data_IF_366312005314
#
_entry.id   IF_366312005314
#
_cell.length_a   1.000
_cell.length_b   1.000
_cell.length_c   1.000
_cell.angle_alpha   90.00
_cell.angle_beta   90.00
_cell.angle_gamma   90.00
#
_symmetry.space_group_name_H-M   'P 1'
#
loop_
_entity.id
_entity.type
_entity.pdbx_description
1 polymer ?
#
# COMPACT_ATOMS: atom_id res chain seq x y z
N UNK A 1 32.55 2.95 -1.84
CA UNK A 1 31.58 3.12 -2.35
C UNK A 1 31.56 3.62 -3.76
N UNK A 2 30.79 3.14 -4.43
CA UNK A 2 31.29 3.39 -6.48
C UNK A 2 30.27 3.36 -7.23
N UNK A 3 28.99 2.47 -6.75
CA UNK A 3 28.41 1.45 -7.78
C UNK A 3 26.61 1.89 -7.47
N UNK A 4 25.98 2.43 -6.36
CA UNK A 4 24.71 2.35 -6.26
C UNK A 4 24.32 3.86 -7.30
N UNK A 5 24.97 5.13 -7.77
CA UNK A 5 24.69 5.75 -8.38
C UNK A 5 24.64 5.35 -9.86
N UNK A 6 25.32 4.40 -10.55
CA UNK A 6 25.12 3.61 -11.47
C UNK A 6 23.69 2.66 -11.72
N UNK A 7 23.35 2.33 -11.14
CA UNK A 7 23.14 0.99 -10.64
C UNK A 7 21.27 2.04 -11.08
N UNK A 8 21.04 2.78 -9.99
CA UNK A 8 19.80 3.79 -10.05
C UNK A 8 19.43 4.41 -11.60
N UNK A 9 20.90 5.18 -12.06
CA UNK A 9 20.82 5.19 -13.36
C UNK A 9 20.34 4.55 -14.56
N UNK A 10 20.96 3.14 -14.21
CA UNK A 10 20.77 2.05 -15.58
C UNK A 10 18.96 1.63 -15.15
N UNK A 11 18.84 1.90 -14.01
CA UNK A 11 17.31 1.22 -13.69
C UNK A 11 16.36 2.57 -14.36
N UNK A 12 16.55 3.51 -13.88
CA UNK A 12 16.39 4.68 -14.72
C UNK A 12 15.85 4.84 -17.04
N UNK A 13 17.41 4.33 -16.89
CA UNK A 13 17.44 4.42 -18.67
C UNK A 13 16.20 2.91 -18.76
N UNK A 14 16.63 1.72 -18.03
CA UNK A 14 15.67 1.03 -18.65
C UNK A 14 13.82 1.04 -18.57
N UNK A 15 14.11 1.98 -17.61
CA UNK A 15 11.87 2.76 -17.04
C UNK A 15 11.98 3.27 -18.47
N UNK A 16 12.92 4.23 -19.47
CA UNK A 16 12.82 5.15 -20.48
C UNK A 16 12.75 4.06 -21.63
N UNK A 17 13.82 2.78 -21.78
CA UNK A 17 13.26 1.82 -23.19
C UNK A 17 11.95 1.10 -23.20
N UNK A 18 11.86 0.62 -21.78
CA UNK A 18 10.31 0.15 -21.32
C UNK A 18 8.64 0.54 -21.34
N UNK A 19 9.07 2.03 -21.30
CA UNK A 19 7.98 3.05 -21.35
C UNK A 19 6.90 2.85 -21.86
N UNK A 20 7.12 2.30 -23.75
CA UNK A 20 5.80 2.29 -24.02
C UNK A 20 5.53 0.62 -24.48
N UNK A 21 5.89 -0.27 -23.59
CA UNK A 21 5.53 -1.79 -23.63
C UNK A 21 4.67 -2.16 -22.89
N UNK A 22 4.41 -3.17 -22.60
CA UNK A 22 3.65 -3.74 -21.27
C UNK A 22 4.07 -4.53 -20.89
N UNK A 23 4.45 -4.16 -19.42
CA UNK A 23 5.37 -3.89 -18.30
C UNK A 23 5.16 -5.53 -17.48
N UNK A 24 4.18 -6.01 -17.76
CA UNK A 24 3.82 -7.62 -17.47
C UNK A 24 3.95 -8.44 -18.17
N UNK A 25 3.50 -8.37 -19.65
CA UNK A 25 4.15 -9.36 -20.43
C UNK A 25 5.75 -9.37 -20.46
N UNK A 26 6.65 -8.22 -20.50
CA UNK A 26 7.80 -8.26 -20.45
C UNK A 26 8.29 -8.77 -19.32
N UNK A 27 7.64 -8.81 -18.10
CA UNK A 27 8.16 -9.71 -16.82
C UNK A 27 8.03 -11.08 -17.29
N UNK A 28 7.29 -11.62 -17.83
CA UNK A 28 6.86 -13.29 -17.68
C UNK A 28 8.11 -13.49 -18.62
N UNK A 29 8.97 -13.16 -19.77
CA UNK A 29 10.29 -12.58 -20.12
C UNK A 29 11.43 -13.00 -19.88
N UNK A 30 11.16 -12.04 -18.39
CA UNK A 30 12.61 -11.99 -17.44
C UNK A 30 13.14 -13.45 -17.18
N UNK A 31 12.22 -14.46 -16.51
CA UNK A 31 12.61 -15.92 -16.37
C UNK A 31 13.01 -16.80 -17.68
N UNK A 32 13.15 -15.94 -18.67
CA UNK A 32 14.00 -16.89 -19.40
C UNK A 32 15.03 -16.13 -20.16
N UNK A 33 15.41 -15.50 -19.19
CA UNK A 33 16.83 -14.16 -19.49
C UNK A 33 17.65 -15.50 -18.65
N UNK A 34 19.00 -15.53 -18.73
CA UNK A 34 19.90 -15.69 -18.09
C UNK A 34 20.35 -14.98 -16.68
N UNK A 35 20.33 -15.73 -15.67
CA UNK A 35 20.91 -15.38 -14.41
C UNK A 35 21.97 -14.07 -14.30
N UNK A 36 21.41 -12.96 -14.77
CA UNK A 36 22.72 -11.77 -14.65
C UNK A 36 21.97 -10.48 -14.16
N UNK A 37 23.11 -10.04 -13.21
CA UNK A 37 22.41 -8.26 -12.77
C UNK A 37 21.64 -7.90 -13.50
N UNK A 38 21.81 -7.63 -14.86
CA UNK A 38 20.94 -7.09 -16.34
C UNK A 38 19.67 -7.04 -15.66
N UNK A 39 19.41 -8.51 -15.72
CA UNK A 39 17.96 -9.11 -15.63
C UNK A 39 17.17 -8.44 -14.65
N UNK A 40 18.10 -8.47 -13.13
CA UNK A 40 17.28 -8.07 -12.36
C UNK A 40 16.64 -6.82 -12.28
N UNK A 41 17.48 -5.76 -13.05
CA UNK A 41 17.79 -4.42 -13.43
C UNK A 41 16.56 -4.14 -13.93
N UNK A 42 16.02 -4.91 -15.10
CA UNK A 42 15.03 -5.33 -15.77
C UNK A 42 13.82 -5.30 -14.90
N UNK A 43 14.14 -6.05 -14.46
CA UNK A 43 12.72 -6.60 -13.58
C UNK A 43 12.06 -5.48 -13.08
N UNK A 44 13.42 -4.51 -12.14
CA UNK A 44 13.08 -3.57 -11.25
C UNK A 44 12.08 -2.69 -12.19
N UNK A 45 12.59 -2.01 -13.12
CA UNK A 45 12.14 -0.77 -14.03
C UNK A 45 10.51 -1.29 -14.41
N UNK A 46 10.77 -2.70 -14.97
CA UNK A 46 9.03 -2.57 -15.26
C UNK A 46 8.30 -3.39 -14.30
N UNK A 47 8.55 -3.00 -12.58
CA UNK A 47 7.88 -3.24 -11.88
C UNK A 47 7.56 -2.03 -10.99
N UNK A 48 8.61 -1.08 -11.34
CA UNK A 48 7.83 0.53 -10.88
C UNK A 48 7.10 1.05 -12.14
N UNK A 49 7.11 0.59 -13.88
CA UNK A 49 6.25 1.50 -14.44
C UNK A 49 5.09 0.45 -14.58
N UNK A 50 4.89 -0.81 -14.41
CA UNK A 50 3.81 -1.81 -13.25
C UNK A 50 2.60 -0.48 -12.49
N UNK A 51 3.71 -0.49 -11.35
CA UNK A 51 3.04 0.00 -10.34
C UNK A 51 2.75 1.35 -10.43
N UNK A 52 3.09 1.76 -11.58
CA UNK A 52 2.85 3.68 -11.72
C UNK A 52 1.66 3.54 -12.90
N UNK A 53 1.70 2.36 -13.61
CA UNK A 53 0.25 2.47 -14.65
C UNK A 53 -0.85 1.92 -14.33
N UNK A 54 -0.93 1.23 -13.12
CA UNK A 54 -1.58 0.34 -12.81
C UNK A 54 -2.26 0.79 -11.02
N UNK A 55 -1.86 2.30 -10.74
CA UNK A 55 -2.12 2.64 -9.92
C UNK A 55 -1.89 1.95 -8.31
N UNK A 56 -1.26 1.13 -8.16
CA UNK A 56 -0.71 -0.24 -7.30
C UNK A 56 -0.59 0.72 -5.68
N UNK A 57 -1.07 0.35 -4.66
CA UNK A 57 -0.59 0.94 -3.34
C UNK A 57 0.81 0.35 -3.27
N UNK A 58 0.73 -0.74 -3.85
CA UNK A 58 2.26 -1.44 -3.20
C UNK A 58 2.61 -2.74 -4.70
N UNK A 59 3.57 -3.18 -4.82
CA UNK A 59 4.25 -3.78 -5.53
C UNK A 59 5.64 -4.52 -4.08
N UNK A 60 5.15 -5.85 -4.47
CA UNK A 60 6.18 -6.64 -3.22
C UNK A 60 6.93 -7.56 -4.19
N UNK A 61 8.38 -8.07 -4.11
CA UNK A 61 8.97 -9.27 -3.79
C UNK A 61 9.55 -10.12 -2.66
N UNK A 62 9.60 -11.36 -2.30
CA UNK A 62 10.06 -11.86 -1.55
C UNK A 62 10.60 -13.09 -2.33
N UNK A 63 12.01 -13.63 -1.67
CA UNK A 63 12.66 -14.68 -1.22
C UNK A 63 12.70 -15.37 -0.47
N UNK A 64 11.81 -16.63 -0.35
CA UNK A 64 11.56 -17.51 0.44
C UNK A 64 13.70 -18.17 1.19
N UNK A 65 13.22 -19.22 2.14
CA UNK A 65 14.64 -19.68 2.47
C UNK A 65 14.58 -21.53 1.20
N UNK A 66 13.98 -21.41 0.65
CA UNK A 66 13.57 -22.81 0.27
C UNK A 66 13.85 -22.10 -1.68
N UNK A 67 13.92 -20.98 -1.57
CA UNK A 67 14.83 -20.16 -3.15
C UNK A 67 13.28 -19.82 -3.90
N UNK A 68 11.94 -20.44 -2.90
CA UNK A 68 10.70 -19.63 -3.73
C UNK A 68 10.92 -18.14 -4.26
N UNK A 69 10.31 -17.94 -5.34
CA UNK A 69 10.03 -16.26 -5.18
C UNK A 69 8.69 -15.88 -5.33
N UNK A 70 8.23 -14.96 -4.82
CA UNK A 70 6.55 -14.37 -4.70
C UNK A 70 6.86 -12.92 -5.02
N UNK A 71 5.97 -12.75 -6.08
CA UNK A 71 5.21 -11.20 -5.92
C UNK A 71 3.96 -11.30 -6.35
N UNK A 72 3.71 -9.72 -5.78
CA UNK A 72 2.21 -9.68 -5.40
C UNK A 72 2.02 -7.74 -5.44
N UNK A 73 0.72 -7.37 -6.19
CA UNK A 73 0.47 -5.96 -6.52
C UNK A 73 -0.56 -5.85 -5.67
N UNK A 74 -0.39 -4.90 -4.91
CA UNK A 74 -2.10 -4.40 -4.13
C UNK A 74 -2.77 -3.01 -4.97
N UNK A 75 -3.91 -2.84 -5.29
CA UNK A 75 -4.50 -2.21 -5.77
C UNK A 75 -5.58 -1.65 -4.83
N UNK A 76 -5.94 0.01 -5.09
CA UNK A 76 -6.70 0.52 -3.72
C UNK A 76 -8.15 0.15 -3.88
N UNK A 77 -8.40 0.08 -2.83
CA UNK A 77 -10.14 -0.27 -2.51
C UNK A 77 -11.08 -1.39 -2.60
N UNK A 78 -10.63 -2.16 -1.54
CA UNK A 78 -10.82 -3.60 -1.09
C UNK A 78 -12.86 -3.31 0.24
N UNK A 79 -12.95 -4.62 0.10
CA UNK A 79 -13.76 -5.35 1.06
C UNK A 79 -13.25 -5.44 2.41
N UNK A 80 -13.46 -4.97 3.32
CA UNK A 80 -12.51 -5.75 4.91
C UNK A 80 -13.55 -6.51 5.19
N UNK A 81 -13.55 -7.48 5.92
CA UNK A 81 -14.25 -8.76 6.45
C UNK A 81 -14.88 -7.91 7.57
N UNK A 82 -16.17 -8.31 8.00
CA UNK A 82 -16.60 -7.66 8.92
C UNK A 82 -16.61 -8.15 10.07
N UNK A 83 -16.36 -7.57 11.63
CA UNK A 83 -15.94 -8.17 12.76
C UNK A 83 -17.17 -8.45 13.63
N UNK A 84 -18.68 -8.64 12.97
CA UNK A 84 -19.42 -8.84 13.30
C UNK A 84 -20.10 -7.85 14.08
N UNK A 85 -21.66 -8.33 14.33
CA UNK A 85 -22.32 -7.05 15.11
C UNK A 85 -22.24 -7.10 16.57
N UNK A 86 -21.70 -8.05 17.32
CA UNK A 86 -21.35 -7.27 18.79
C UNK A 86 -19.77 -6.42 18.75
N UNK A 87 -18.74 -7.39 18.19
CA UNK A 87 -17.71 -6.64 18.04
C UNK A 87 -17.50 -5.42 17.19
N UNK A 88 -18.44 -5.05 16.41
CA UNK A 88 -18.81 -4.04 15.48
C UNK A 88 -18.68 -3.09 16.69
N UNK A 89 -20.05 -2.87 17.68
CA UNK A 89 -20.74 -2.57 17.89
C UNK A 89 -19.98 -1.75 19.55
N UNK A 90 -19.21 -2.56 20.09
CA UNK A 90 -17.76 -2.39 20.98
C UNK A 90 -16.30 -1.42 20.37
N UNK A 91 -16.50 -1.74 19.34
CA UNK A 91 -15.34 -0.83 18.60
C UNK A 91 -15.67 0.64 18.24
N UNK A 92 -17.41 1.14 18.36
CA UNK A 92 -17.34 2.03 17.99
C UNK A 92 -17.88 2.67 19.32
N UNK A 93 -18.37 1.84 20.53
CA UNK A 93 -18.41 2.28 21.76
C UNK A 93 -16.92 3.04 22.66
N UNK A 94 -16.05 2.13 21.95
CA UNK A 94 -14.66 2.51 22.36
C UNK A 94 -13.73 3.93 21.69
N UNK A 95 -14.23 3.81 20.19
CA UNK A 95 -13.32 5.05 19.39
C UNK A 95 -14.55 6.28 20.22
N UNK A 96 -15.51 6.28 20.55
CA UNK A 96 -16.02 7.12 20.87
C UNK A 96 -15.99 7.67 22.46
N UNK A 97 -15.44 6.68 23.59
CA UNK A 97 -14.69 6.40 24.63
C UNK A 97 -13.65 7.67 24.65
N UNK A 98 -12.64 6.64 23.82
CA UNK A 98 -11.30 7.40 23.70
C UNK A 98 -11.41 8.86 23.23
N UNK A 99 -12.32 9.41 21.81
CA UNK A 99 -12.13 10.79 21.35
C UNK A 99 -13.28 11.35 22.41
N UNK A 100 -13.78 11.40 23.66
CA UNK A 100 -15.42 11.57 24.25
C UNK A 100 -15.61 12.46 22.78
N UNK A 101 -16.45 12.09 22.06
CA UNK A 101 -17.13 12.03 20.91
C UNK A 101 -18.61 11.90 21.42
N UNK A 102 -19.40 12.67 22.14
CA UNK A 102 -20.85 12.54 22.53
C UNK A 102 -21.69 12.98 21.95
N UNK A 103 -21.91 14.19 20.95
CA UNK A 103 -23.00 14.31 19.93
C UNK A 103 -22.97 13.22 18.69
N UNK A 104 -24.25 13.55 18.23
CA UNK A 104 -24.60 12.53 16.98
C UNK A 104 -23.92 12.78 15.89
N UNK A 105 -23.23 14.09 15.65
CA UNK A 105 -22.27 14.34 14.53
C UNK A 105 -21.55 15.35 15.46
N UNK A 106 -19.80 14.54 15.04
CA UNK A 106 -18.74 15.13 15.60
C UNK A 106 -17.33 15.17 14.85
N UNK A 107 -16.31 15.75 14.73
CA UNK A 107 -15.25 15.63 13.88
C UNK A 107 -13.94 15.81 15.21
N UNK A 108 -13.21 15.05 15.36
CA UNK A 108 -11.77 15.52 15.56
C UNK A 108 -10.36 15.48 15.14
N UNK A 109 -9.44 15.97 14.84
CA UNK A 109 -8.04 15.73 15.03
C UNK A 109 -7.25 14.96 16.19
N UNK A 110 -7.66 13.61 15.98
CA UNK A 110 -6.43 12.65 16.73
C UNK A 110 -5.47 12.62 16.43
N UNK A 111 -4.38 13.86 17.40
CA UNK A 111 -3.21 13.27 17.01
C UNK A 111 -2.97 11.69 17.58
N UNK A 112 -1.56 10.82 16.23
CA UNK A 112 -1.91 9.85 16.92
C UNK A 112 0.01 9.74 16.69
N UNK A 113 0.47 9.11 17.32
CA UNK A 113 2.02 8.62 17.60
C UNK A 113 2.05 7.56 16.90
N UNK A 114 2.61 6.89 16.18
CA UNK A 114 3.62 5.71 15.81
C UNK A 114 4.55 5.72 15.14
N UNK A 115 5.17 4.99 16.35
CA UNK A 115 6.47 4.61 16.29
C UNK A 115 7.25 5.39 16.47
N UNK A 116 8.49 6.30 15.46
CA UNK A 116 9.04 7.38 15.59
C UNK A 116 8.42 8.49 14.57
N UNK A 117 6.99 8.38 14.49
CA UNK A 117 6.03 9.64 13.29
C UNK A 117 4.95 9.78 14.00
N UNK A 118 4.97 10.75 14.28
CA UNK A 118 3.08 11.40 14.58
C UNK A 118 2.22 12.03 13.33
N UNK A 119 0.79 11.46 13.18
CA UNK A 119 0.32 11.71 11.90
C UNK A 119 -1.10 12.27 12.78
N UNK A 120 -1.88 13.29 11.95
CA UNK A 120 -2.69 13.62 12.29
C UNK A 120 -4.31 12.86 11.76
N UNK A 121 -5.10 12.06 12.43
CA UNK A 121 -5.73 11.11 12.36
C UNK A 121 -6.89 12.13 12.14
N UNK A 122 -7.77 12.15 11.22
CA UNK A 122 -9.25 12.92 11.01
C UNK A 122 -10.27 12.15 11.23
N UNK A 123 -10.80 11.98 13.26
CA UNK A 123 -12.06 11.36 13.08
C UNK A 123 -13.28 11.58 12.90
N UNK A 124 -14.19 10.99 12.23
CA UNK A 124 -15.61 11.42 12.36
C UNK A 124 -16.37 10.45 12.68
N UNK A 125 -17.33 10.50 13.61
CA UNK A 125 -18.39 10.03 14.52
C UNK A 125 -19.97 10.69 13.61
N UNK A 126 -21.13 10.03 13.30
CA UNK A 126 -22.46 10.00 12.94
C UNK A 126 -23.07 8.91 13.77
N UNK A 127 -24.41 9.42 14.29
CA UNK A 127 -25.59 8.57 14.56
C UNK A 127 -26.39 9.48 13.89
N UNK A 128 -26.73 8.28 13.03
CA UNK A 128 -28.40 8.98 12.60
C UNK A 128 -29.13 7.67 12.40
N UNK A 129 -30.45 7.90 12.33
CA UNK A 129 -31.58 6.78 11.81
C UNK A 129 -31.53 5.42 12.67
N UNK A 130 -30.23 5.21 13.51
CA UNK A 130 -30.57 4.07 14.45
C UNK A 130 -28.99 3.25 14.33
N UNK A 131 -28.21 4.43 13.03
CA UNK A 131 -27.06 3.53 12.28
C UNK A 131 -26.07 4.50 13.41
N UNK A 132 -24.74 3.74 13.15
CA UNK A 132 -23.62 4.25 14.17
C UNK A 132 -22.64 3.95 12.65
N UNK A 133 -21.68 5.06 12.91
CA UNK A 133 -20.60 5.61 12.04
C UNK A 133 -19.50 5.76 12.19
N UNK A 134 -18.28 5.27 12.78
CA UNK A 134 -16.64 6.05 12.44
C UNK A 134 -16.35 6.10 11.17
N UNK A 135 -15.63 7.25 10.95
CA UNK A 135 -14.46 7.28 9.64
C UNK A 135 -13.16 7.37 10.44
N UNK A 136 -12.10 7.34 10.23
CA UNK A 136 -10.95 7.39 10.18
C UNK A 136 -10.35 8.31 9.09
N UNK A 137 -9.93 9.31 8.71
CA UNK A 137 -9.40 9.29 7.49
C UNK A 137 -7.76 9.48 7.85
N UNK A 138 -6.98 9.32 7.14
CA UNK A 138 -5.45 9.45 7.07
C UNK A 138 -4.87 10.78 6.05
N UNK A 139 -4.16 11.37 6.17
CA UNK A 139 -3.67 12.72 5.45
C UNK A 139 -3.31 11.97 4.14
#
# INVERSE_FOLDING_TARGET
MKDSANLHLKVQELCDCFATTDPLKEMCEVERTPEDDEAALKWIALAILHGVNSNAEKISLTTGKDGKVEVTAEYRRAELPSPGPVVGKRVIAAMREMTHMEKDKDKMTLAFGIRDSSMDLKIKSRHEGGDDRITINFP
#
